data_IF_778423792364
#
_entry.id   IF_778423792364
#
_cell.length_a   1.000
_cell.length_b   1.000
_cell.length_c   1.000
_cell.angle_alpha   90.00
_cell.angle_beta   90.00
_cell.angle_gamma   90.00
#
_symmetry.space_group_name_H-M   'P 1'
#
loop_
_entity.id
_entity.type
_entity.pdbx_description
1 polymer ?
2 water ?
#
# COMPACT_ATOMS: atom_id res chain seq x y z
N UNK A 1 -7.32 8.59 2.44
CA UNK A 1 -6.75 8.22 1.12
C UNK A 1 -5.26 8.53 1.05
N UNK A 2 -4.90 9.81 1.09
CA UNK A 2 -3.51 10.23 0.96
C UNK A 2 -2.57 9.49 1.92
N UNK A 3 -3.01 9.35 3.18
CA UNK A 3 -2.29 8.58 4.18
C UNK A 3 -2.12 7.12 3.79
N UNK A 4 -3.19 6.53 3.25
CA UNK A 4 -3.16 5.15 2.75
C UNK A 4 -2.25 5.01 1.52
N UNK A 5 -2.32 5.96 0.59
CA UNK A 5 -1.45 5.94 -0.58
C UNK A 5 0.03 6.02 -0.18
N UNK A 6 0.37 6.94 0.73
CA UNK A 6 1.75 7.07 1.22
C UNK A 6 2.24 5.77 1.90
N UNK A 7 1.43 5.23 2.81
CA UNK A 7 1.79 3.98 3.51
C UNK A 7 2.02 2.83 2.51
N UNK A 8 1.13 2.74 1.51
CA UNK A 8 1.20 1.72 0.48
C UNK A 8 2.44 1.85 -0.41
N UNK A 9 2.72 3.07 -0.86
CA UNK A 9 3.92 3.40 -1.63
C UNK A 9 5.18 3.04 -0.83
N UNK A 10 5.18 3.29 0.48
CA UNK A 10 6.32 2.94 1.38
C UNK A 10 6.52 1.42 1.36
N UNK A 11 5.44 0.64 1.46
CA UNK A 11 5.57 -0.83 1.43
C UNK A 11 6.24 -1.30 0.18
N UNK A 12 5.79 -0.76 -0.97
CA UNK A 12 6.33 -1.10 -2.28
C UNK A 12 7.81 -0.71 -2.43
N UNK A 13 8.18 0.45 -1.87
CA UNK A 13 9.55 0.94 -1.91
C UNK A 13 10.49 0.09 -1.05
N UNK A 14 10.03 -0.27 0.15
CA UNK A 14 10.82 -1.06 1.08
C UNK A 14 11.27 -2.42 0.49
N UNK A 15 10.56 -2.92 -0.54
CA UNK A 15 10.92 -4.18 -1.22
C UNK A 15 11.43 -3.99 -2.69
N UNK A 16 11.75 -2.75 -3.06
CA UNK A 16 12.46 -2.46 -4.30
C UNK A 16 11.74 -2.67 -5.63
N UNK A 17 10.40 -2.63 -5.59
CA UNK A 17 9.54 -2.67 -6.78
C UNK A 17 9.46 -1.30 -7.40
N UNK A 18 9.60 -0.27 -6.55
CA UNK A 18 9.81 1.08 -7.00
C UNK A 18 11.03 1.64 -6.28
N UNK A 19 11.79 2.48 -6.98
CA UNK A 19 12.88 3.23 -6.33
C UNK A 19 12.27 4.41 -5.58
N UNK A 20 13.02 4.92 -4.60
CA UNK A 20 12.69 6.16 -3.90
C UNK A 20 12.32 7.28 -4.89
N UNK A 21 12.96 7.26 -6.07
CA UNK A 21 12.70 8.21 -7.16
C UNK A 21 11.25 8.17 -7.68
N UNK A 22 10.74 6.96 -7.92
CA UNK A 22 9.39 6.79 -8.44
C UNK A 22 8.37 7.11 -7.35
N UNK A 23 8.69 6.73 -6.11
CA UNK A 23 7.84 6.97 -4.94
C UNK A 23 7.53 8.45 -4.88
N UNK A 24 8.59 9.27 -4.97
CA UNK A 24 8.51 10.71 -4.87
C UNK A 24 7.70 11.26 -6.01
N UNK A 25 8.04 10.82 -7.22
CA UNK A 25 7.33 11.25 -8.41
C UNK A 25 5.86 10.86 -8.36
N UNK A 26 5.58 9.62 -7.92
CA UNK A 26 4.21 9.11 -7.83
C UNK A 26 3.39 9.97 -6.88
N UNK A 27 3.96 10.25 -5.71
CA UNK A 27 3.25 11.03 -4.71
C UNK A 27 3.02 12.47 -5.15
N UNK A 28 4.02 13.11 -5.78
CA UNK A 28 3.89 14.48 -6.29
C UNK A 28 2.80 14.51 -7.37
N UNK A 29 2.88 13.56 -8.32
CA UNK A 29 1.89 13.41 -9.37
C UNK A 29 0.49 13.27 -8.81
N UNK A 30 0.31 12.31 -7.89
CA UNK A 30 -0.99 11.99 -7.25
C UNK A 30 -1.59 13.27 -6.66
N UNK A 31 -0.77 14.00 -5.89
CA UNK A 31 -1.22 15.16 -5.14
C UNK A 31 -1.51 16.37 -6.03
N UNK A 32 -0.68 16.58 -7.06
CA UNK A 32 -0.67 17.82 -7.82
C UNK A 32 -1.39 17.77 -9.17
N UNK A 33 -1.14 16.73 -9.98
CA UNK A 33 -1.58 16.73 -11.40
C UNK A 33 -2.31 15.45 -11.84
N UNK A 34 -2.53 14.47 -10.95
CA UNK A 34 -3.41 13.35 -11.27
C UNK A 34 -4.85 13.86 -11.42
N UNK A 35 -5.46 13.54 -12.57
CA UNK A 35 -6.87 13.82 -12.85
C UNK A 35 -7.76 13.06 -11.87
N UNK A 36 -9.01 13.51 -11.76
CA UNK A 36 -9.96 13.01 -10.76
C UNK A 36 -10.21 11.52 -10.92
N UNK A 37 -10.30 11.08 -12.18
CA UNK A 37 -10.50 9.65 -12.55
C UNK A 37 -9.23 8.84 -12.30
N UNK A 38 -8.04 9.40 -12.57
CA UNK A 38 -6.85 8.60 -12.34
C UNK A 38 -6.66 8.41 -10.81
N UNK A 39 -7.09 9.38 -10.00
CA UNK A 39 -7.17 9.22 -8.54
C UNK A 39 -8.13 8.09 -8.15
N UNK A 40 -9.31 8.06 -8.78
CA UNK A 40 -10.32 7.00 -8.53
C UNK A 40 -9.71 5.63 -8.87
N UNK A 41 -8.93 5.53 -9.95
CA UNK A 41 -8.31 4.27 -10.33
C UNK A 41 -7.17 3.85 -9.38
N UNK A 42 -6.34 4.82 -8.95
CA UNK A 42 -5.31 4.59 -7.92
C UNK A 42 -5.95 4.02 -6.65
N UNK A 43 -7.03 4.65 -6.21
CA UNK A 43 -7.76 4.23 -5.01
C UNK A 43 -8.21 2.76 -5.09
N UNK A 44 -8.68 2.34 -6.27
CA UNK A 44 -9.13 0.98 -6.53
C UNK A 44 -8.01 -0.04 -6.35
N UNK A 45 -6.84 0.27 -6.93
CA UNK A 45 -5.64 -0.55 -6.82
C UNK A 45 -5.20 -0.65 -5.36
N UNK A 46 -5.19 0.48 -4.66
CA UNK A 46 -4.80 0.52 -3.26
C UNK A 46 -5.78 -0.30 -2.43
N UNK A 47 -7.07 -0.23 -2.75
CA UNK A 47 -8.07 -0.96 -2.00
C UNK A 47 -7.90 -2.49 -2.10
N UNK A 48 -7.51 -2.98 -3.28
CA UNK A 48 -7.26 -4.39 -3.50
C UNK A 48 -6.10 -4.84 -2.65
N UNK A 49 -5.06 -4.02 -2.63
CA UNK A 49 -3.93 -4.25 -1.80
C UNK A 49 -4.24 -4.26 -0.29
N UNK A 50 -5.07 -3.32 0.15
CA UNK A 50 -5.56 -3.26 1.56
C UNK A 50 -6.27 -4.57 1.93
N UNK A 51 -7.10 -5.11 1.03
CA UNK A 51 -7.75 -6.38 1.21
C UNK A 51 -6.72 -7.52 1.34
N UNK A 52 -5.68 -7.52 0.49
CA UNK A 52 -4.62 -8.53 0.61
C UNK A 52 -3.83 -8.43 1.94
N UNK A 53 -3.60 -7.20 2.40
CA UNK A 53 -2.92 -6.97 3.64
C UNK A 53 -3.80 -7.45 4.82
N UNK A 54 -5.08 -7.05 4.80
CA UNK A 54 -6.06 -7.47 5.80
C UNK A 54 -6.02 -9.00 5.97
N UNK A 55 -6.11 -9.71 4.84
CA UNK A 55 -6.04 -11.17 4.78
C UNK A 55 -4.78 -11.79 5.37
N UNK A 56 -3.60 -11.34 4.93
CA UNK A 56 -2.33 -11.77 5.51
C UNK A 56 -2.32 -11.59 7.03
N UNK A 57 -2.70 -10.39 7.49
CA UNK A 57 -2.71 -10.08 8.91
C UNK A 57 -3.57 -11.08 9.68
N UNK A 58 -4.77 -11.33 9.15
CA UNK A 58 -5.71 -12.27 9.77
C UNK A 58 -5.11 -13.68 9.82
N UNK A 59 -4.52 -14.09 8.70
CA UNK A 59 -3.83 -15.35 8.52
C UNK A 59 -2.72 -15.59 9.53
N UNK A 60 -1.82 -14.61 9.67
CA UNK A 60 -0.71 -14.66 10.60
C UNK A 60 -1.24 -14.78 12.03
N UNK A 61 -2.20 -13.91 12.37
CA UNK A 61 -2.77 -13.87 13.71
C UNK A 61 -3.48 -15.21 13.99
N UNK A 62 -4.40 -15.58 13.10
CA UNK A 62 -5.21 -16.79 13.24
C UNK A 62 -4.34 -18.03 13.36
N UNK A 63 -3.31 -18.11 12.52
CA UNK A 63 -2.46 -19.29 12.46
C UNK A 63 -1.43 -19.39 13.59
N UNK A 64 -0.84 -18.26 13.99
CA UNK A 64 0.31 -18.29 14.92
C UNK A 64 0.12 -17.81 16.38
N UNK A 65 -0.99 -17.11 16.65
CA UNK A 65 -1.26 -16.56 17.99
C UNK A 65 -1.04 -17.53 19.11
N UNK A 66 -1.66 -18.71 18.99
CA UNK A 66 -1.55 -19.76 19.96
C UNK A 66 -0.09 -20.10 20.25
N UNK A 67 0.76 -20.07 19.16
CA UNK A 67 2.18 -20.39 19.29
C UNK A 67 2.94 -19.25 19.94
N UNK A 68 2.60 -18.04 19.51
CA UNK A 68 3.25 -16.84 20.02
C UNK A 68 3.09 -16.74 21.54
N UNK A 69 1.90 -17.09 22.04
CA UNK A 69 1.59 -17.05 23.48
C UNK A 69 2.33 -18.12 24.30
N UNK A 70 2.82 -19.15 23.59
CA UNK A 70 3.81 -20.15 24.02
C UNK A 70 3.27 -21.55 23.71
#
# INVERSE_FOLDING_TARGET
DLGHIVKTIRCLEEEGHIDKSFAEDFLTWYSLRATHREVRVVKIFVETFMEDLSSLGQQLVDTFSESILS
#
